data_IF_833749651962
#
_entry.id   IF_833749651962
#
_cell.length_a   1.000
_cell.length_b   1.000
_cell.length_c   1.000
_cell.angle_alpha   90.00
_cell.angle_beta   90.00
_cell.angle_gamma   90.00
#
_symmetry.space_group_name_H-M   'P 1'
#
loop_
_entity.id
_entity.type
_entity.pdbx_description
1 polymer ?
#
# COMPACT_ATOMS: atom_id res chain seq x y z
N UNK A 1 -5.49 7.52 -18.00
CA UNK A 1 -4.90 6.55 -17.23
C UNK A 1 -5.53 6.11 -15.75
N UNK A 2 -6.13 5.15 -15.74
CA UNK A 2 -6.48 4.47 -14.35
C UNK A 2 -5.55 4.09 -13.34
N UNK A 3 -5.51 4.92 -12.10
CA UNK A 3 -4.69 4.58 -11.08
C UNK A 3 -5.28 2.91 -10.42
N UNK A 4 -4.44 2.01 -9.91
CA UNK A 4 -4.34 0.34 -9.69
C UNK A 4 -3.94 0.14 -8.58
N UNK A 5 -4.78 -0.11 -7.80
CA UNK A 5 -4.38 -0.15 -6.39
C UNK A 5 -4.69 -1.57 -5.93
N UNK A 6 -3.63 -2.14 -4.62
CA UNK A 6 -3.69 -3.67 -4.06
C UNK A 6 -3.89 -3.66 -2.85
N UNK A 7 -4.75 -4.20 -2.06
CA UNK A 7 -5.09 -4.15 -1.04
C UNK A 7 -4.39 -5.38 -0.50
N UNK A 8 -3.44 -5.92 0.10
CA UNK A 8 -3.54 -7.15 0.92
C UNK A 8 -3.91 -7.58 2.03
N UNK A 9 -4.44 -8.36 2.50
CA UNK A 9 -4.74 -8.52 3.97
C UNK A 9 -6.19 -7.86 4.40
N UNK A 10 -7.26 -7.62 3.29
CA UNK A 10 -8.15 -6.91 3.35
C UNK A 10 -8.96 -7.02 4.58
N UNK A 11 -9.33 -6.47 5.75
CA UNK A 11 -10.70 -6.52 6.70
C UNK A 11 -11.65 -5.50 6.26
N UNK A 12 -12.68 -6.48 6.35
CA UNK A 12 -13.92 -5.39 6.59
C UNK A 12 -13.70 -3.74 6.81
N UNK A 13 -13.34 -3.37 7.82
CA UNK A 13 -13.15 -2.14 8.16
C UNK A 13 -12.55 -1.54 7.04
N UNK A 14 -11.82 -2.07 6.01
CA UNK A 14 -11.33 -1.17 4.58
C UNK A 14 -12.26 -1.06 3.49
N UNK A 15 -13.35 -1.83 3.74
CA UNK A 15 -14.02 -1.98 2.28
C UNK A 15 -14.54 -0.34 2.23
N UNK A 16 -15.39 0.56 3.24
CA UNK A 16 -15.45 1.79 3.19
C UNK A 16 -14.44 2.35 2.06
N UNK A 17 -13.54 2.68 2.64
CA UNK A 17 -12.09 3.21 1.95
C UNK A 17 -12.43 2.33 0.47
N UNK A 18 -11.90 1.49 0.24
CA UNK A 18 -12.03 1.11 -1.44
C UNK A 18 -13.19 1.10 -2.10
N UNK A 19 -13.78 1.40 -1.54
CA UNK A 19 -15.41 2.01 -1.82
C UNK A 19 -15.25 3.34 -2.16
N UNK A 20 -14.19 4.25 -1.42
CA UNK A 20 -14.18 5.80 -1.80
C UNK A 20 -13.16 5.62 -3.17
N UNK A 21 -12.66 5.04 -2.88
CA UNK A 21 -11.36 5.03 -4.00
C UNK A 21 -11.52 4.54 -5.37
N UNK A 22 -13.06 3.52 -5.38
CA UNK A 22 -13.73 2.96 -6.65
C UNK A 22 -13.94 4.11 -7.48
N UNK A 23 -14.83 5.25 -6.42
CA UNK A 23 -15.92 6.18 -6.83
C UNK A 23 -14.96 7.01 -7.53
N UNK A 24 -13.61 7.28 -6.73
CA UNK A 24 -13.00 8.21 -7.18
C UNK A 24 -11.70 7.85 -8.34
N UNK A 25 -12.67 6.72 -9.16
CA UNK A 25 -11.83 6.12 -10.63
C UNK A 25 -10.68 5.55 -9.77
N UNK A 26 -10.06 5.10 -9.51
CA UNK A 26 -9.24 4.11 -8.86
C UNK A 26 -9.63 2.86 -9.35
N UNK A 27 -9.24 1.66 -9.88
CA UNK A 27 -9.33 0.39 -10.37
C UNK A 27 -8.55 -0.56 -8.69
N UNK A 28 -9.68 -0.91 -7.84
CA UNK A 28 -9.23 -1.42 -7.13
C UNK A 28 -9.04 -3.36 -6.73
N UNK A 29 -8.19 -3.85 -6.52
CA UNK A 29 -7.96 -5.22 -6.10
C UNK A 29 -8.05 -5.69 -4.76
N UNK A 30 -8.84 -6.41 -4.58
CA UNK A 30 -8.51 -6.67 -2.12
C UNK A 30 -8.10 -8.88 -2.68
N UNK A 31 -6.80 -8.62 -1.74
CA UNK A 31 -6.43 -9.89 -1.60
C UNK A 31 -6.92 -10.25 -0.02
N UNK A 32 -6.76 -11.78 0.30
CA UNK A 32 -6.97 -11.91 1.95
C UNK A 32 -5.56 -12.66 1.84
N UNK A 33 -4.79 -12.81 1.54
CA UNK A 33 -3.29 -13.58 1.78
C UNK A 33 -2.37 -12.74 1.11
N UNK A 34 -0.88 -12.97 1.79
CA UNK A 34 0.02 -11.93 1.31
C UNK A 34 0.54 -13.02 -0.10
N UNK A 35 0.91 -14.40 -0.08
CA UNK A 35 0.43 -15.04 -1.56
C UNK A 35 -0.03 -14.94 -2.23
N UNK A 36 -0.94 -14.50 -2.18
CA UNK A 36 -2.49 -13.78 -3.42
C UNK A 36 -1.90 -12.36 -3.76
N UNK A 37 -1.51 -12.27 -2.58
CA UNK A 37 -1.06 -10.35 -3.27
C UNK A 37 0.33 -10.36 -3.89
N UNK A 38 1.17 -11.12 -3.04
CA UNK A 38 2.76 -12.01 -4.45
C UNK A 38 2.40 -12.08 -5.73
N UNK A 39 1.13 -12.66 -6.15
CA UNK A 39 1.19 -13.80 -7.13
C UNK A 39 0.44 -12.57 -8.03
N UNK A 40 -0.44 -11.66 -7.76
CA UNK A 40 -0.87 -10.61 -8.51
C UNK A 40 0.40 -9.61 -9.09
N UNK A 41 1.34 -9.23 -7.59
CA UNK A 41 2.38 -8.24 -7.92
C UNK A 41 2.79 -8.92 -9.63
N UNK A 42 3.59 -10.02 -9.54
CA UNK A 42 3.86 -10.50 -10.31
C UNK A 42 3.27 -10.77 -11.95
N UNK A 43 1.85 -10.71 -11.98
CA UNK A 43 1.12 -10.82 -12.71
C UNK A 43 0.67 -9.82 -13.50
N UNK A 44 0.37 -8.77 -13.05
CA UNK A 44 -0.06 -7.46 -12.90
C UNK A 44 0.55 -5.93 -12.38
N UNK A 45 0.64 -5.11 -13.36
CA UNK A 45 0.71 -3.67 -12.52
C UNK A 45 -0.18 -3.02 -11.84
N UNK A 46 0.67 -2.53 -10.46
CA UNK A 46 -0.06 -1.76 -9.70
C UNK A 46 0.83 -0.51 -9.09
N UNK A 47 -0.33 0.48 -8.91
CA UNK A 47 0.05 2.31 -9.04
C UNK A 47 0.59 2.09 -7.28
N UNK A 48 -0.13 1.44 -6.45
CA UNK A 48 0.18 1.10 -5.10
C UNK A 48 -0.24 0.19 -4.68
N UNK A 49 0.52 -0.23 -3.40
CA UNK A 49 -0.18 -1.68 -2.42
C UNK A 49 -0.23 -1.16 -1.15
N UNK A 50 -1.42 -1.54 -0.77
CA UNK A 50 -1.85 -1.22 0.83
C UNK A 50 -1.72 -2.31 1.49
N UNK A 51 -1.49 -2.93 2.63
CA UNK A 51 -1.03 -3.55 3.12
C UNK A 51 -1.59 -3.35 4.73
N UNK A 52 -2.23 -4.12 5.11
CA UNK A 52 -2.93 -4.14 6.50
C UNK A 52 -2.01 -5.06 7.21
N UNK A 53 -1.71 -4.97 8.30
CA UNK A 53 -1.26 -5.72 9.29
C UNK A 53 -1.84 -6.67 10.05
N UNK A 54 -1.63 -8.16 10.73
CA UNK A 54 -2.68 -8.88 11.25
C UNK A 54 -1.87 -9.63 12.66
N UNK A 55 -2.14 -10.16 13.38
CA UNK A 55 -1.70 -10.74 14.58
C UNK A 55 -0.58 -11.74 13.73
N UNK A 56 -0.81 -12.23 13.30
CA UNK A 56 -0.42 -13.31 12.58
C UNK A 56 0.96 -13.38 11.67
N UNK A 57 1.50 -12.32 11.19
CA UNK A 57 2.37 -11.97 10.21
C UNK A 57 3.09 -10.48 10.46
N UNK A 58 3.89 -10.10 11.17
CA UNK A 58 4.59 -9.15 10.99
C UNK A 58 4.53 -7.89 9.63
N UNK A 59 3.84 -6.92 9.49
CA UNK A 59 4.52 -5.66 8.34
C UNK A 59 5.13 -6.00 7.53
N UNK A 60 6.61 -5.75 8.04
CA UNK A 60 7.70 -6.00 8.26
C UNK A 60 8.48 -6.78 7.22
N UNK A 61 7.45 -8.26 7.37
CA UNK A 61 8.30 -9.60 6.62
C UNK A 61 7.78 -9.54 5.25
N UNK A 62 6.31 -8.98 5.47
CA UNK A 62 5.34 -8.74 4.17
C UNK A 62 6.13 -7.34 3.27
N UNK A 63 6.73 -6.69 3.81
CA UNK A 63 7.01 -5.47 3.13
C UNK A 63 8.25 -5.88 2.15
N UNK A 64 9.55 -7.08 2.83
CA UNK A 64 10.60 -7.21 2.44
C UNK A 64 10.39 -8.41 1.16
N UNK A 65 9.25 -9.57 1.46
CA UNK A 65 8.82 -9.78 0.14
C UNK A 65 8.45 -9.34 -0.69
N UNK A 66 7.61 -8.30 -0.79
CA UNK A 66 7.24 -7.62 -1.76
C UNK A 66 8.69 -6.62 -2.49
N UNK A 67 9.28 -6.07 -1.49
CA UNK A 67 10.10 -5.25 -1.95
C UNK A 67 11.40 -6.57 -3.19
N UNK A 68 11.31 -7.97 -2.60
CA UNK A 68 12.02 -8.59 -3.83
C UNK A 68 11.31 -8.73 -4.69
N UNK A 69 10.67 -8.58 -5.09
CA UNK A 69 9.41 -8.13 -6.15
C UNK A 69 8.88 -7.08 -7.24
N UNK A 70 9.41 -6.05 -5.99
CA UNK A 70 8.95 -4.65 -7.04
C UNK A 70 9.25 -3.45 -5.81
N UNK A 71 9.19 -2.51 -7.02
CA UNK A 71 9.50 -1.30 -6.49
C UNK A 71 8.18 -0.66 -6.20
N UNK A 72 7.08 -0.85 -6.16
CA UNK A 72 5.68 -0.25 -6.15
C UNK A 72 5.77 0.73 -4.78
N UNK A 73 5.30 1.49 -4.75
CA UNK A 73 4.71 2.79 -3.69
C UNK A 73 3.70 0.88 -2.78
N UNK A 74 4.47 1.63 -1.43
CA UNK A 74 3.46 0.49 -0.45
C UNK A 74 3.39 1.65 1.05
N UNK A 75 2.00 1.31 1.56
CA UNK A 75 1.59 1.93 2.28
C UNK A 75 1.35 0.64 3.38
N UNK A 76 1.59 0.78 5.11
CA UNK A 76 0.95 0.04 5.55
C UNK A 76 0.32 0.58 7.01
N UNK A 77 -0.92 0.01 7.05
CA UNK A 77 -1.66 0.27 7.53
C UNK A 77 -2.08 -0.55 9.26
N UNK A 78 -1.67 -0.26 10.96
CA UNK A 78 -1.67 -1.00 11.43
C UNK A 78 -2.50 -0.58 12.63
N UNK A 79 -3.14 -1.57 13.46
CA UNK A 79 -4.15 -1.60 14.48
C UNK A 79 -3.68 -0.65 15.85
N UNK A 80 -2.25 -1.48 15.96
CA UNK A 80 -2.32 -1.42 16.97
C UNK A 80 -0.17 -1.15 17.53
N UNK A 81 0.21 -0.26 16.11
CA UNK A 81 1.57 -0.65 16.46
C UNK A 81 2.72 0.48 17.22
N UNK A 82 3.99 -0.32 17.94
CA UNK A 82 4.71 0.20 18.32
C UNK A 82 5.46 1.38 17.44
N UNK A 83 6.45 2.22 18.18
CA UNK A 83 7.29 3.04 17.44
C UNK A 83 8.44 2.21 16.53
N UNK A 84 8.76 1.11 17.21
CA UNK A 84 9.62 -0.19 16.80
C UNK A 84 9.08 -0.81 15.32
N UNK A 85 8.04 -1.40 15.21
CA UNK A 85 6.95 -1.86 14.49
C UNK A 85 7.11 -1.13 13.14
N UNK A 86 6.62 0.52 13.34
CA UNK A 86 7.06 1.42 12.50
C UNK A 86 8.43 1.61 12.08
N UNK A 87 9.03 1.59 12.42
CA UNK A 87 10.62 1.78 12.36
C UNK A 87 10.96 0.28 11.36
N UNK A 88 11.09 -0.82 11.81
CA UNK A 88 11.33 -1.78 11.18
C UNK A 88 10.57 -2.00 9.41
N UNK A 89 9.07 -1.62 9.57
CA UNK A 89 8.35 -1.53 8.53
C UNK A 89 9.17 -0.34 7.91
N UNK A 90 9.28 0.69 8.07
CA UNK A 90 9.85 1.83 7.20
C UNK A 90 11.37 1.24 6.67
N UNK A 91 11.80 0.92 7.20
CA UNK A 91 13.33 0.12 6.82
C UNK A 91 13.53 -1.14 6.35
N UNK A 92 12.09 -1.45 6.08
CA UNK A 92 11.92 -2.80 5.24
C UNK A 92 11.17 -2.58 3.47
N UNK A 93 11.20 -1.13 3.75
CA UNK A 93 10.54 -0.58 2.51
C UNK A 93 9.32 0.30 2.10
N UNK A 94 8.51 0.36 3.55
CA UNK A 94 7.48 0.91 3.57
C UNK A 94 7.42 2.31 3.03
N UNK A 95 6.75 3.11 2.37
CA UNK A 95 6.59 4.60 2.10
C UNK A 95 5.87 5.29 2.99
N UNK A 96 4.81 4.84 3.87
CA UNK A 96 4.33 5.25 4.44
C UNK A 96 4.10 3.97 5.51
N UNK A 97 3.42 4.41 7.01
CA UNK A 97 2.99 4.08 7.99
C UNK A 97 1.68 4.45 8.31
N UNK A 98 0.71 3.69 8.26
CA UNK A 98 -0.38 4.73 9.10
C UNK A 98 -0.83 4.23 10.36
N UNK A 99 -1.01 4.75 12.03
CA UNK A 99 -1.88 3.94 12.65
C UNK A 99 -3.49 4.07 12.84
N UNK A 100 -4.11 3.07 13.00
CA UNK A 100 -5.91 3.13 13.35
C UNK A 100 -5.86 3.76 14.55
N UNK A 101 -6.65 4.83 14.77
CA UNK A 101 -7.73 5.89 13.74
C UNK A 101 -7.13 6.49 12.93
N UNK A 102 -7.62 6.40 11.78
CA UNK A 102 -7.33 7.68 11.01
C UNK A 102 -8.26 7.78 10.29
N UNK A 103 -8.50 9.22 9.28
CA UNK A 103 -9.63 9.51 8.82
C UNK A 103 -9.74 9.26 6.95
N UNK A 104 -10.45 9.00 6.55
CA UNK A 104 -10.48 8.71 5.05
C UNK A 104 -9.69 9.37 4.45
N UNK A 105 -9.88 10.82 4.55
CA UNK A 105 -9.30 12.04 3.65
C UNK A 105 -8.08 11.81 4.12
N UNK A 106 -7.31 11.67 5.06
CA UNK A 106 -5.75 11.55 5.58
C UNK A 106 -5.29 10.42 4.69
N UNK A 107 -5.67 9.08 4.66
CA UNK A 107 -5.70 8.11 3.95
C UNK A 107 -5.73 8.66 2.68
N UNK A 108 -6.45 9.19 1.75
CA UNK A 108 -6.68 9.41 0.37
C UNK A 108 -5.33 10.28 -0.06
N UNK A 109 -5.29 11.38 0.79
CA UNK A 109 -4.11 12.19 0.80
C UNK A 109 -2.95 11.80 0.69
N UNK A 110 -2.32 10.67 1.81
CA UNK A 110 -1.19 9.65 1.13
C UNK A 110 -1.20 9.16 0.03
N UNK A 111 -2.29 8.58 -0.28
CA UNK A 111 -2.19 7.95 -1.92
C UNK A 111 -1.79 8.70 -2.76
N UNK A 112 -2.41 9.74 -2.84
CA UNK A 112 -2.43 11.24 -4.09
C UNK A 112 -0.95 11.55 -3.70
N UNK A 113 -0.20 11.57 -2.71
CA UNK A 113 1.12 12.26 -2.23
C UNK A 113 2.16 11.02 -2.94
N UNK A 114 1.67 9.68 -3.10
CA UNK A 114 2.50 8.64 -3.15
C UNK A 114 2.68 8.77 -4.85
N UNK A 115 1.33 8.77 -5.47
CA UNK A 115 1.29 8.87 -6.66
C UNK A 115 2.09 9.49 -7.70
N UNK A 116 1.65 11.40 -7.06
CA UNK A 116 2.40 12.49 -7.78
C UNK A 116 3.81 12.30 -7.46
N UNK A 117 4.46 12.18 -6.28
CA UNK A 117 5.93 11.37 -6.22
C UNK A 117 6.68 10.73 -7.50
N UNK A 118 5.82 9.38 -7.60
CA UNK A 118 6.33 8.83 -8.20
C UNK A 118 5.93 8.82 -9.93
N UNK A 119 5.11 9.64 -10.54
CA UNK A 119 4.94 10.64 -11.55
C UNK A 119 5.97 11.52 -11.74
N UNK A 120 6.09 12.35 -10.95
CA UNK A 120 7.23 13.41 -10.75
C UNK A 120 8.56 12.51 -11.11
N UNK A 121 8.94 11.54 -10.29
CA UNK A 121 10.47 10.68 -10.55
C UNK A 121 10.49 10.48 -11.67
N UNK A 122 9.10 10.06 -12.61
CA UNK A 122 9.15 9.34 -13.76
C UNK A 122 9.72 10.37 -14.83
N UNK A 123 8.71 11.77 -14.55
CA UNK A 123 9.40 12.71 -15.41
C UNK A 123 10.80 12.77 -15.71
N UNK A 124 10.82 13.32 -14.12
CA UNK A 124 12.46 13.90 -14.31
C UNK A 124 13.04 12.97 -14.94
N UNK A 125 13.19 11.52 -14.81
CA UNK A 125 14.25 10.48 -15.15
C UNK A 125 14.09 10.79 -16.70
N UNK A 126 12.87 10.96 -17.47
CA UNK A 126 12.68 10.71 -18.74
C UNK A 126 13.71 12.32 -19.48
N UNK A 127 13.83 13.21 -18.71
CA UNK A 127 14.27 14.83 -18.69
C UNK A 127 15.97 14.64 -18.82
N UNK A 128 15.72 13.76 -17.78
CA UNK A 128 17.72 13.70 -17.48
C UNK A 128 18.44 12.53 -18.80
#
# INVERSE_FOLDING_TARGET
MVNKVLFINNIRSLLLISGLLSKMGYEVDLVHSVDAGLYKLVTEAYDIVVILESPRVASWTICERIRSLSHVPLIVISLNASTETCVRAINAGADYFLRKPFGPLEFLARINSLLQRNSSRQTASLIS
#
